data_IF_678443189254
#
_entry.id   IF_678443189254
#
_cell.length_a   1.000
_cell.length_b   1.000
_cell.length_c   1.000
_cell.angle_alpha   90.00
_cell.angle_beta   90.00
_cell.angle_gamma   90.00
#
_symmetry.space_group_name_H-M   'P 1'
#
loop_
_entity.id
_entity.type
_entity.pdbx_description
1 polymer ?
#
# COMPACT_ATOMS: atom_id res chain seq x y z
N UNK A 1 20.70 36.93 6.84
CA UNK A 1 20.78 36.19 7.83
C UNK A 1 19.16 36.84 8.25
N UNK A 2 17.67 36.24 7.77
CA UNK A 2 16.20 36.77 8.29
C UNK A 2 16.27 36.09 9.40
N UNK A 3 15.30 36.75 10.31
CA UNK A 3 14.88 36.18 11.66
C UNK A 3 13.82 35.22 10.97
N UNK A 4 13.58 33.82 12.04
CA UNK A 4 12.74 33.22 12.44
C UNK A 4 11.38 33.72 12.34
N UNK A 5 10.51 33.52 11.47
CA UNK A 5 8.97 34.17 11.39
C UNK A 5 8.74 33.11 12.85
N UNK A 6 8.22 33.40 13.53
CA UNK A 6 7.24 33.16 15.19
C UNK A 6 6.10 32.95 14.66
N UNK A 7 6.13 31.63 13.59
CA UNK A 7 4.78 30.81 13.67
C UNK A 7 4.42 30.50 14.88
N UNK A 8 2.87 30.90 15.43
CA UNK A 8 2.55 30.50 16.45
C UNK A 8 2.40 28.92 16.53
N UNK A 9 2.73 28.19 17.86
CA UNK A 9 3.05 26.32 18.04
C UNK A 9 1.62 26.00 17.78
N UNK A 10 1.66 24.93 16.64
CA UNK A 10 0.47 24.55 16.10
C UNK A 10 -0.90 24.15 17.72
N UNK A 11 -1.72 24.82 17.77
CA UNK A 11 -2.92 24.45 18.83
C UNK A 11 -2.76 22.92 19.67
N UNK A 12 -2.43 21.91 18.12
CA UNK A 12 -2.37 20.66 18.92
C UNK A 12 -1.63 19.97 19.17
N UNK A 13 -0.52 20.61 19.89
CA UNK A 13 0.88 19.59 20.46
C UNK A 13 1.51 19.05 19.90
N UNK A 14 2.49 18.18 20.29
CA UNK A 14 3.31 17.25 19.25
C UNK A 14 2.50 15.89 19.42
N UNK A 15 1.76 16.02 18.51
CA UNK A 15 0.96 14.56 18.08
C UNK A 15 1.74 13.80 16.96
N UNK A 16 2.57 12.54 16.74
CA UNK A 16 3.12 11.67 16.28
C UNK A 16 1.72 10.30 15.86
N UNK A 17 1.38 11.32 14.72
CA UNK A 17 0.16 9.95 14.07
C UNK A 17 1.02 8.82 12.89
N UNK A 18 1.85 9.13 12.56
CA UNK A 18 2.66 8.16 12.29
C UNK A 18 2.57 6.24 12.60
N UNK A 19 2.78 6.23 13.95
CA UNK A 19 1.65 5.00 14.90
C UNK A 19 0.83 4.76 14.57
N UNK A 20 -0.23 5.50 13.91
CA UNK A 20 -1.23 4.73 13.33
C UNK A 20 -1.57 4.33 12.09
N UNK A 21 -0.34 4.74 11.37
CA UNK A 21 -0.44 3.93 10.11
C UNK A 21 0.09 2.85 10.18
N UNK A 22 1.27 2.72 11.39
CA UNK A 22 2.21 1.67 11.10
C UNK A 22 1.07 0.30 11.45
N UNK A 23 0.20 0.80 12.27
CA UNK A 23 -0.88 -0.13 13.17
C UNK A 23 -1.10 -0.54 12.05
N UNK A 24 -2.16 0.16 11.20
CA UNK A 24 -2.92 -0.45 10.24
C UNK A 24 -1.99 -1.26 9.11
N UNK A 25 -1.12 -1.05 8.51
CA UNK A 25 -0.45 -1.79 8.12
C UNK A 25 -0.08 -3.45 8.65
N UNK A 26 0.49 -2.77 10.06
CA UNK A 26 0.68 -4.72 10.45
C UNK A 26 -0.38 -5.33 10.96
N UNK A 27 -1.79 -4.89 10.92
CA UNK A 27 -3.12 -5.42 11.18
C UNK A 27 -3.61 -5.74 10.04
N UNK A 28 -3.37 -5.31 8.58
CA UNK A 28 -3.38 -5.77 7.16
C UNK A 28 -2.41 -6.41 6.65
N UNK A 29 -1.21 -6.55 7.46
CA UNK A 29 -0.24 -7.62 6.91
C UNK A 29 -0.54 -8.84 7.19
N UNK A 30 -1.13 -8.93 8.89
CA UNK A 30 -1.25 -9.79 9.71
C UNK A 30 -2.53 -11.20 9.49
N UNK A 31 -3.46 -10.06 8.95
CA UNK A 31 -5.18 -10.35 8.49
C UNK A 31 -4.76 -10.97 7.13
N UNK A 32 -4.12 -10.41 6.29
CA UNK A 32 -3.37 -11.21 4.57
C UNK A 32 -2.88 -12.49 4.92
N UNK A 33 -1.33 -12.28 5.55
CA UNK A 33 -0.61 -13.11 5.66
C UNK A 33 -1.04 -15.12 6.45
N UNK A 34 -2.19 -15.02 7.44
CA UNK A 34 -3.42 -15.86 8.07
C UNK A 34 -3.69 -16.80 6.57
N UNK A 35 -4.70 -16.32 6.23
CA UNK A 35 -5.45 -17.00 4.57
C UNK A 35 -4.00 -17.51 3.30
N UNK A 36 -3.06 -17.05 3.24
CA UNK A 36 -2.18 -16.81 2.24
C UNK A 36 -1.43 -18.24 2.77
N UNK A 37 -0.90 -18.35 4.44
CA UNK A 37 -0.13 -19.31 4.57
C UNK A 37 -0.44 -20.63 4.84
N UNK A 38 -2.19 -20.16 5.56
CA UNK A 38 -3.23 -21.32 5.20
C UNK A 38 -3.07 -22.20 3.76
N UNK A 39 -3.16 -21.34 2.88
CA UNK A 39 -3.79 -21.63 1.36
C UNK A 39 -1.76 -22.15 0.58
N UNK A 40 -1.35 -21.95 1.14
CA UNK A 40 0.10 -22.27 0.80
C UNK A 40 0.04 -23.87 1.38
N UNK A 41 0.19 -23.77 3.11
CA UNK A 41 0.66 -25.38 3.36
C UNK A 41 -0.74 -25.97 2.98
N UNK A 42 -1.76 -25.92 2.73
CA UNK A 42 -2.65 -27.08 2.18
C UNK A 42 -2.20 -27.29 0.66
N UNK A 43 -1.65 -26.56 0.01
CA UNK A 43 -1.96 -26.86 -1.44
C UNK A 43 -0.56 -27.41 -1.73
N UNK A 44 0.99 -27.26 -0.88
CA UNK A 44 1.79 -27.55 -1.05
C UNK A 44 1.59 -29.34 -0.07
N UNK A 45 0.81 -29.62 1.13
CA UNK A 45 0.56 -30.72 1.88
C UNK A 45 -0.29 -31.70 0.90
N UNK A 46 -1.66 -31.07 0.33
CA UNK A 46 -2.94 -31.77 -0.06
C UNK A 46 -2.95 -31.61 -1.41
N UNK A 47 -2.61 -30.80 -2.18
CA UNK A 47 -2.57 -30.60 -3.79
C UNK A 47 -1.05 -31.32 -5.10
N UNK A 48 0.01 -31.03 -3.30
CA UNK A 48 1.60 -31.43 -4.60
C UNK A 48 1.93 -30.87 -5.16
N UNK A 49 1.32 -29.94 -6.21
CA UNK A 49 1.68 -29.14 -7.17
C UNK A 49 1.36 -27.76 -7.14
N UNK A 50 2.30 -26.58 -6.60
CA UNK A 50 2.12 -24.99 -7.11
C UNK A 50 1.68 -24.60 -8.26
N UNK A 51 0.58 -24.07 -8.39
CA UNK A 51 0.07 -23.62 -9.35
C UNK A 51 0.83 -22.15 -9.77
N UNK A 52 0.49 -21.29 -10.85
CA UNK A 52 1.19 -19.56 -11.06
C UNK A 52 0.22 -19.18 -10.43
N UNK A 53 -0.68 -19.21 -9.58
CA UNK A 53 -1.52 -19.09 -8.95
C UNK A 53 -1.26 -18.64 -7.29
N UNK A 54 -0.03 -19.99 -7.00
CA UNK A 54 0.44 -19.54 -5.62
C UNK A 54 1.57 -19.17 -5.61
N UNK A 55 2.57 -18.57 -6.47
CA UNK A 55 3.79 -17.97 -7.11
C UNK A 55 2.87 -16.69 -6.93
N UNK A 56 2.08 -16.21 -7.56
CA UNK A 56 2.12 -14.24 -7.49
C UNK A 56 1.17 -14.92 -5.97
N UNK A 57 0.74 -15.00 -5.25
CA UNK A 57 0.68 -15.13 -3.82
C UNK A 57 1.80 -14.61 -2.81
N UNK A 58 2.35 -15.78 -3.48
CA UNK A 58 3.52 -15.41 -2.50
C UNK A 58 4.42 -14.39 -2.79
N UNK A 59 4.95 -14.13 -3.91
CA UNK A 59 5.08 -12.86 -4.78
C UNK A 59 4.52 -11.76 -4.10
N UNK A 60 3.43 -11.60 -3.79
CA UNK A 60 2.65 -10.13 -3.38
C UNK A 60 3.11 -10.12 -2.01
N UNK A 61 2.81 -11.42 -0.96
CA UNK A 61 3.12 -11.34 0.09
C UNK A 61 4.77 -11.00 0.84
N UNK A 62 5.88 -11.16 -0.50
CA UNK A 62 7.17 -10.75 -0.30
C UNK A 62 7.25 -9.11 -0.64
N UNK A 63 6.20 -8.87 -1.49
CA UNK A 63 6.49 -7.16 -1.64
C UNK A 63 5.61 -6.84 -0.08
N UNK A 64 4.43 -7.17 0.10
CA UNK A 64 3.78 -6.64 1.44
C UNK A 64 4.94 -6.55 2.93
N UNK A 65 6.07 -7.19 2.91
CA UNK A 65 6.76 -7.58 3.64
C UNK A 65 7.94 -6.49 3.71
N UNK A 66 8.72 -6.36 2.09
CA UNK A 66 9.63 -4.99 2.17
C UNK A 66 8.68 -3.60 2.08
N UNK A 67 7.66 -3.29 1.80
CA UNK A 67 6.87 -2.47 2.66
C UNK A 67 6.69 -2.15 4.14
N UNK A 68 6.50 -3.21 4.57
CA UNK A 68 6.79 -3.24 6.18
C UNK A 68 8.53 -2.53 6.59
N UNK A 69 8.79 -3.28 5.93
CA UNK A 69 10.58 -2.57 6.47
C UNK A 69 11.12 -1.29 5.81
N UNK A 70 10.00 -1.10 4.77
CA UNK A 70 10.32 0.34 4.54
C UNK A 70 9.49 1.15 5.47
N UNK A 71 8.55 0.82 5.70
CA UNK A 71 7.16 2.13 6.60
C UNK A 71 7.81 2.36 7.90
N UNK A 72 8.39 1.18 8.63
CA UNK A 72 9.08 1.37 9.90
C UNK A 72 10.27 2.39 9.69
N UNK A 73 10.94 2.45 9.23
CA UNK A 73 11.87 3.61 9.65
C UNK A 73 11.54 5.27 9.08
N UNK A 74 10.43 5.18 8.26
CA UNK A 74 9.90 6.15 7.85
C UNK A 74 8.64 7.06 9.04
N UNK A 75 8.30 5.79 9.50
CA UNK A 75 7.52 6.22 11.44
C UNK A 75 8.23 6.94 12.29
N UNK A 76 9.71 6.25 11.94
CA UNK A 76 10.83 6.74 13.60
C UNK A 76 11.80 8.04 12.96
N UNK A 77 11.59 8.10 11.49
CA UNK A 77 12.37 9.59 11.17
C UNK A 77 11.46 10.70 11.86
N UNK A 78 9.72 10.12 11.81
CA UNK A 78 9.18 11.67 12.45
C UNK A 78 7.91 11.48 11.49
N UNK A 79 7.78 10.93 10.56
CA UNK A 79 6.52 11.09 9.18
C UNK A 79 5.15 10.55 10.40
N UNK A 80 4.69 11.86 10.16
CA UNK A 80 3.31 12.08 10.79
C UNK A 80 3.57 13.11 12.28
N UNK A 81 4.69 13.55 12.74
CA UNK A 81 4.87 14.34 13.51
C UNK A 81 4.87 16.44 12.93
N UNK A 82 4.70 16.82 13.81
CA UNK A 82 4.76 18.80 12.71
C UNK A 82 5.71 18.92 12.32
N UNK A 83 5.89 19.53 11.24
CA UNK A 83 7.16 20.52 10.86
C UNK A 83 8.22 21.13 11.52
N UNK A 84 7.14 21.80 12.43
CA UNK A 84 7.57 22.50 13.37
C UNK A 84 8.97 22.17 14.40
N UNK A 85 8.82 21.12 14.84
CA UNK A 85 9.37 20.23 15.59
C UNK A 85 10.13 19.11 15.37
N UNK A 86 10.72 19.05 14.06
CA UNK A 86 11.43 18.46 13.01
C UNK A 86 12.73 19.37 12.88
N UNK A 87 14.35 18.66 12.70
CA UNK A 87 15.37 19.42 12.39
C UNK A 87 15.22 19.36 11.19
N UNK A 88 15.45 20.09 9.84
CA UNK A 88 16.15 20.38 8.78
C UNK A 88 16.40 19.05 8.13
N UNK A 89 17.36 18.92 9.03
CA UNK A 89 17.65 16.74 8.78
C UNK A 89 16.78 15.59 8.47
N UNK A 90 15.97 15.89 9.70
CA UNK A 90 14.97 15.01 9.96
C UNK A 90 13.89 15.26 9.14
N UNK A 91 13.61 16.37 8.34
CA UNK A 91 12.59 16.72 7.52
C UNK A 91 13.16 15.91 6.19
N UNK A 92 14.22 16.59 5.94
CA UNK A 92 15.16 15.95 4.44
C UNK A 92 15.21 14.40 4.55
N UNK A 93 15.37 13.87 5.74
CA UNK A 93 15.66 12.09 5.85
C UNK A 93 13.97 11.69 5.45
N UNK A 94 12.94 12.21 6.30
CA UNK A 94 11.66 11.47 6.43
C UNK A 94 10.83 12.12 5.13
N UNK A 95 11.32 12.95 4.21
CA UNK A 95 10.53 13.20 3.02
C UNK A 95 10.82 12.14 1.86
N UNK A 96 12.57 11.88 2.01
CA UNK A 96 13.13 10.63 1.28
C UNK A 96 12.59 9.55 1.74
N UNK A 97 12.30 8.89 3.08
CA UNK A 97 11.41 7.53 3.18
C UNK A 97 10.21 7.55 2.83
N UNK A 98 9.65 9.07 2.30
CA UNK A 98 8.24 8.93 2.10
C UNK A 98 7.41 8.50 0.21
N UNK A 99 8.90 8.93 -0.50
CA UNK A 99 8.59 8.66 -1.95
C UNK A 99 8.46 7.12 -1.96
N UNK A 100 9.46 6.06 -1.33
CA UNK A 100 9.37 4.68 -1.72
C UNK A 100 8.03 4.40 -1.06
N UNK A 101 7.66 5.06 0.26
CA UNK A 101 6.72 4.47 1.12
C UNK A 101 5.06 4.08 -0.06
N UNK A 102 4.98 5.78 -0.54
CA UNK A 102 4.28 5.71 -1.68
C UNK A 102 4.22 5.10 -2.95
N UNK A 103 5.37 4.50 -3.27
CA UNK A 103 5.02 3.67 -4.47
C UNK A 103 4.68 2.31 -4.12
N UNK A 104 5.53 2.05 -3.03
CA UNK A 104 5.12 0.53 -2.19
C UNK A 104 3.75 0.61 -1.98
N UNK A 105 3.10 1.30 -2.22
CA UNK A 105 1.20 1.82 -1.53
C UNK A 105 0.41 1.20 -2.68
N UNK A 106 1.02 2.30 -3.88
CA UNK A 106 0.93 1.81 -5.52
C UNK A 106 0.56 0.58 -5.78
N UNK A 107 1.72 -0.05 -5.88
CA UNK A 107 2.27 -1.55 -5.99
C UNK A 107 1.32 -1.98 -5.18
N UNK A 108 0.93 -1.89 -4.06
CA UNK A 108 -0.21 -2.98 -3.08
C UNK A 108 -1.18 -2.92 -3.77
N UNK A 109 -1.87 -1.78 -3.70
CA UNK A 109 -3.70 -1.65 -4.20
C UNK A 109 -3.41 -1.92 -5.56
N UNK A 110 -2.91 -1.35 -6.67
CA UNK A 110 -3.09 -1.80 -7.95
C UNK A 110 -3.32 -2.52 -8.61
N UNK A 111 -2.23 -4.04 -8.25
CA UNK A 111 -2.75 -5.65 -8.35
C UNK A 111 -4.47 -5.93 -7.55
N UNK A 112 -4.24 -5.54 -6.42
CA UNK A 112 -5.96 -5.55 -5.29
C UNK A 112 -7.02 -5.78 -6.57
N UNK A 113 -6.71 -4.25 -7.40
CA UNK A 113 -8.06 -3.70 -7.91
C UNK A 113 -8.24 -4.80 -8.98
N UNK A 114 -7.04 -4.85 -10.09
CA UNK A 114 -7.21 -5.67 -11.00
C UNK A 114 -7.60 -6.85 -10.91
N UNK A 115 -7.06 -7.91 -9.67
CA UNK A 115 -7.64 -9.26 -9.57
C UNK A 115 -9.21 -9.06 -9.33
N UNK A 116 -9.63 -7.96 -8.79
CA UNK A 116 -11.38 -7.67 -8.20
C UNK A 116 -12.09 -7.64 -9.03
N UNK A 117 -11.59 -6.89 -10.02
CA UNK A 117 -12.15 -6.76 -11.98
C UNK A 117 -12.26 -7.87 -12.38
N UNK A 118 -10.85 -8.69 -12.43
CA UNK A 118 -11.00 -9.51 -13.16
C UNK A 118 -11.97 -10.66 -12.69
N UNK A 119 -11.93 -10.91 -11.37
CA UNK A 119 -13.05 -12.04 -10.69
C UNK A 119 -14.63 -11.36 -11.03
N UNK A 120 -14.82 -9.70 -11.18
CA UNK A 120 -16.09 -9.86 -10.78
C UNK A 120 -16.80 -9.79 -12.61
N UNK A 121 -15.46 -9.70 -13.85
CA UNK A 121 -15.32 -10.49 -14.95
C UNK A 121 -15.92 -11.52 -15.25
N UNK A 122 -15.57 -12.44 -14.52
CA UNK A 122 -15.59 -14.49 -14.64
C UNK A 122 -16.95 -14.42 -14.01
N UNK A 123 -17.33 -13.45 -12.70
CA UNK A 123 -19.08 -13.78 -12.02
C UNK A 123 -20.01 -13.69 -13.18
N UNK A 124 -19.69 -12.55 -13.73
CA UNK A 124 -20.62 -11.79 -14.29
C UNK A 124 -20.50 -12.41 -16.05
N UNK A 125 -21.28 -13.60 -16.38
CA UNK A 125 -21.47 -14.13 -17.56
C UNK A 125 -21.98 -13.44 -18.51
N UNK A 126 -21.40 -13.68 -19.84
CA UNK A 126 -21.95 -13.25 -21.00
C UNK A 126 -23.88 -12.41 -21.20
N UNK A 127 -24.11 -12.89 -20.24
CA UNK A 127 -26.46 -11.88 -20.18
C UNK A 127 -25.79 -10.27 -20.09
N UNK A 128 -24.65 -10.00 -19.39
CA UNK A 128 -24.31 -8.35 -19.31
C UNK A 128 -23.92 -7.60 -19.85
N UNK A 129 -23.52 -7.74 -21.03
CA UNK A 129 -22.68 -6.94 -22.15
C UNK A 129 -22.05 -5.66 -21.56
N UNK A 130 -23.38 -4.84 -21.42
CA UNK A 130 -23.17 -2.76 -20.87
C UNK A 130 -22.39 -3.21 -19.68
N UNK A 131 -22.63 -4.12 -18.85
CA UNK A 131 -21.86 -4.36 -17.48
C UNK A 131 -20.45 -4.65 -17.42
N UNK A 132 -19.90 -5.34 -18.48
CA UNK A 132 -18.81 -6.02 -18.63
C UNK A 132 -17.73 -4.96 -19.48
N UNK A 133 -18.50 -4.27 -20.42
CA UNK A 133 -18.32 -2.93 -21.14
C UNK A 133 -17.60 -1.64 -19.42
N UNK A 134 -19.12 -1.33 -19.00
CA UNK A 134 -18.27 -0.34 -17.75
C UNK A 134 -17.02 -1.04 -16.76
N UNK A 135 -17.21 -2.31 -16.38
CA UNK A 135 -15.77 -3.14 -16.01
C UNK A 135 -14.38 -2.59 -15.98
N UNK A 136 -14.48 -2.78 -17.75
CA UNK A 136 -12.91 -2.65 -18.80
C UNK A 136 -12.88 -1.10 -18.69
N UNK A 137 -13.88 -0.31 -18.72
CA UNK A 137 -13.61 0.85 -18.46
C UNK A 137 -13.03 1.69 -17.26
N UNK A 138 -14.09 0.96 -16.38
CA UNK A 138 -13.39 0.96 -14.81
C UNK A 138 -12.18 0.61 -14.71
N UNK A 139 -11.93 -0.42 -14.73
CA UNK A 139 -10.26 -1.11 -15.09
C UNK A 139 -9.13 -0.05 -15.79
N UNK A 140 -9.86 -0.06 -17.02
CA UNK A 140 -8.73 1.13 -17.48
C UNK A 140 -8.63 2.77 -16.54
N UNK A 141 -9.59 3.05 -16.23
CA UNK A 141 -9.69 4.48 -15.77
C UNK A 141 -8.41 4.34 -14.05
N UNK A 142 -8.76 3.14 -13.47
CA UNK A 142 -8.23 3.13 -12.20
C UNK A 142 -6.74 2.74 -12.74
N UNK A 143 -6.18 1.78 -13.36
CA UNK A 143 -5.07 2.01 -14.06
C UNK A 143 -4.39 2.76 -14.35
N UNK A 144 -5.18 4.11 -15.04
CA UNK A 144 -4.42 5.23 -16.09
C UNK A 144 -4.37 6.17 -14.60
N UNK A 145 -5.10 5.79 -13.42
CA UNK A 145 -4.72 6.81 -12.37
C UNK A 145 -3.74 6.61 -11.16
N UNK A 146 -3.54 5.04 -11.30
CA UNK A 146 -2.51 4.48 -10.31
C UNK A 146 -0.94 4.36 -11.74
N UNK A 147 -0.79 5.19 -12.45
CA UNK A 147 -0.18 4.86 -13.31
C UNK A 147 0.42 6.48 -13.50
N UNK A 148 -0.65 7.25 -13.94
CA UNK A 148 -0.49 9.13 -13.54
C UNK A 148 0.07 9.30 -11.87
N UNK A 149 -0.76 8.51 -11.10
CA UNK A 149 0.25 9.02 -9.72
C UNK A 149 1.20 8.58 -9.68
N UNK A 150 1.86 7.30 -10.50
CA UNK A 150 3.36 7.15 -10.32
C UNK A 150 4.12 7.78 -11.03
N UNK A 151 4.12 8.75 -12.11
CA UNK A 151 4.98 9.29 -12.89
C UNK A 151 4.95 10.63 -12.24
N UNK A 152 3.97 11.15 -11.33
CA UNK A 152 3.66 12.65 -10.84
C UNK A 152 4.97 12.55 -9.46
#
# INVERSE_FOLDING_TARGET
MSAPTSDPSPLGGDENRGYQVLIVLIVAFTTAFIPVFLRVWVRFHIAGSLGWDDYTIIAAMSVGVVGLIVNIPSVTDGFGRHVYYLSQERIAAARMWNEPSQFQNILGVWPVELSICIFLLRILGRKHRNFILFLWALMGISTAVNICLVVI
#
